data_IF_400568270575
#
_entry.id   IF_400568270575
#
_cell.length_a   1.000
_cell.length_b   1.000
_cell.length_c   1.000
_cell.angle_alpha   90.00
_cell.angle_beta   90.00
_cell.angle_gamma   90.00
#
_symmetry.space_group_name_H-M   'P 1'
#
loop_
_entity.id
_entity.type
_entity.pdbx_description
1 polymer ?
#
# COMPACT_ATOMS: atom_id res chain seq x y z
N UNK A 1 -17.81 1.34 8.53
CA UNK A 1 -17.59 0.83 7.31
C UNK A 1 -18.56 0.92 6.18
N UNK A 2 -19.76 0.30 6.49
CA UNK A 2 -20.92 0.60 5.31
C UNK A 2 -21.51 2.24 6.25
N UNK A 3 -21.96 3.36 5.05
CA UNK A 3 -22.58 4.30 5.42
C UNK A 3 -23.91 4.21 5.04
N UNK A 4 -24.51 4.69 6.69
CA UNK A 4 -26.19 4.63 6.05
C UNK A 4 -26.58 5.54 5.58
N UNK A 5 -25.72 6.19 5.27
CA UNK A 5 -25.71 7.94 4.60
C UNK A 5 -26.02 7.49 3.08
N UNK A 6 -27.30 7.72 2.18
CA UNK A 6 -27.63 7.68 0.83
C UNK A 6 -26.59 8.59 -0.22
N UNK A 7 -26.04 9.48 0.43
CA UNK A 7 -25.37 10.72 -0.22
C UNK A 7 -23.65 10.34 0.11
N UNK A 8 -23.51 9.79 0.58
CA UNK A 8 -21.89 9.14 0.67
C UNK A 8 -21.75 8.26 -0.16
N UNK A 9 -20.74 8.56 -1.15
CA UNK A 9 -20.78 7.81 -2.44
C UNK A 9 -19.18 7.29 -1.65
N UNK A 10 -19.01 6.01 -1.74
CA UNK A 10 -17.66 5.33 -1.62
C UNK A 10 -17.66 5.02 -2.71
N UNK A 11 -15.96 4.43 -3.19
CA UNK A 11 -15.49 4.59 -4.20
C UNK A 11 -15.79 3.27 -4.59
N UNK A 12 -16.35 2.84 -5.64
CA UNK A 12 -17.24 2.08 -6.31
C UNK A 12 -16.12 1.04 -6.14
N UNK A 13 -14.59 1.13 -6.76
CA UNK A 13 -13.62 0.18 -6.58
C UNK A 13 -13.09 -0.29 -4.86
N UNK A 14 -13.33 0.52 -4.06
CA UNK A 14 -12.96 0.11 -3.20
C UNK A 14 -14.11 -1.01 -2.37
N UNK A 15 -15.82 -0.78 -2.89
CA UNK A 15 -16.64 -1.98 -2.55
C UNK A 15 -16.33 -2.92 -3.04
N UNK A 16 -16.13 -2.98 -4.15
CA UNK A 16 -15.55 -4.73 -4.71
C UNK A 16 -14.65 -5.19 -4.68
N UNK A 17 -13.74 -4.25 -4.24
CA UNK A 17 -11.88 -4.86 -3.52
C UNK A 17 -12.58 -5.17 -1.78
N UNK A 18 -13.72 -4.69 -1.23
CA UNK A 18 -14.57 -5.25 0.13
C UNK A 18 -14.80 -6.47 -0.09
N UNK A 19 -15.35 -6.66 -1.02
CA UNK A 19 -16.92 -7.50 -1.48
C UNK A 19 -15.55 -8.81 -1.95
N UNK A 20 -14.73 -8.88 -2.59
CA UNK A 20 -14.04 -9.73 -2.89
C UNK A 20 -13.15 -10.31 -1.79
N UNK A 21 -12.82 -9.25 -1.18
CA UNK A 21 -11.68 -9.79 0.18
C UNK A 21 -12.58 -10.86 0.84
N UNK A 22 -13.94 -9.87 1.59
CA UNK A 22 -14.98 -11.14 2.54
C UNK A 22 -15.14 -12.15 1.34
N UNK A 23 -15.16 -12.57 0.01
CA UNK A 23 -15.49 -13.79 -0.53
C UNK A 23 -14.42 -14.37 -0.13
N UNK A 24 -13.18 -13.97 -0.93
CA UNK A 24 -12.04 -14.70 -1.08
C UNK A 24 -10.96 -15.34 0.59
N UNK A 25 -10.79 -14.11 1.39
CA UNK A 25 -9.93 -14.33 2.39
C UNK A 25 -9.86 -15.61 3.08
N UNK A 26 -8.82 -15.87 2.80
CA UNK A 26 -8.56 -17.76 3.94
C UNK A 26 -8.52 -17.69 5.15
N UNK A 27 -8.54 -17.82 6.22
CA UNK A 27 -8.01 -17.99 7.48
C UNK A 27 -6.86 -17.75 8.06
N UNK A 28 -6.05 -18.49 7.21
CA UNK A 28 -4.61 -18.80 6.99
C UNK A 28 -4.19 -17.03 7.56
N UNK A 29 -3.02 -16.76 8.52
CA UNK A 29 -2.52 -15.72 8.92
C UNK A 29 -1.03 -15.25 7.51
N UNK A 30 -0.65 -14.10 8.24
CA UNK A 30 0.55 -13.58 7.43
C UNK A 30 1.59 -14.68 7.31
N UNK A 31 2.63 -14.98 6.39
CA UNK A 31 3.79 -16.03 6.64
C UNK A 31 5.10 -15.28 7.48
N UNK A 32 4.73 -14.10 7.17
CA UNK A 32 6.09 -12.84 7.53
C UNK A 32 7.17 -12.80 6.28
N UNK A 33 6.99 -13.49 4.77
CA UNK A 33 8.05 -13.41 4.43
C UNK A 33 7.27 -12.57 3.08
N UNK A 34 8.53 -11.34 2.86
CA UNK A 34 7.82 -10.28 2.57
C UNK A 34 8.54 -10.25 1.04
N UNK A 35 7.42 -10.10 0.42
CA UNK A 35 7.59 -10.40 -1.51
C UNK A 35 7.20 -8.75 -2.35
N UNK A 36 7.85 -8.12 -3.49
CA UNK A 36 7.16 -7.03 -4.43
C UNK A 36 6.15 -7.88 -5.06
N UNK A 37 5.64 -6.64 -5.31
CA UNK A 37 4.12 -6.63 -6.53
C UNK A 37 4.42 -7.81 -7.51
N UNK A 38 5.97 -7.43 -7.90
CA UNK A 38 6.21 -8.40 -9.21
C UNK A 38 6.31 -9.78 -8.99
N UNK A 39 6.47 -10.09 -8.05
CA UNK A 39 7.17 -11.56 -7.42
C UNK A 39 5.81 -12.33 -6.52
N UNK A 40 4.64 -11.77 -6.81
CA UNK A 40 3.32 -12.18 -6.44
C UNK A 40 2.59 -13.41 -8.14
N UNK A 41 1.90 -14.41 -7.78
CA UNK A 41 1.51 -14.63 -9.13
C UNK A 41 0.46 -13.35 -10.31
N UNK A 42 0.66 -13.69 -11.53
CA UNK A 42 0.40 -12.97 -11.92
C UNK A 42 0.78 -11.26 -12.21
N UNK A 43 1.74 -10.87 -10.95
CA UNK A 43 1.89 -9.82 -10.75
C UNK A 43 3.12 -8.76 -11.58
N UNK A 44 3.77 -9.74 -12.34
CA UNK A 44 4.91 -9.40 -13.39
C UNK A 44 4.12 -8.04 -14.29
N UNK A 45 2.91 -8.99 -14.75
CA UNK A 45 2.03 -8.49 -16.38
C UNK A 45 1.56 -7.03 -15.87
N UNK A 46 0.83 -6.83 -14.28
CA UNK A 46 0.15 -5.90 -13.96
C UNK A 46 1.45 -4.65 -13.01
N UNK A 47 2.39 -5.22 -13.53
CA UNK A 47 3.22 -3.96 -12.29
C UNK A 47 3.35 -2.67 -13.08
N UNK A 48 3.70 -2.70 -14.09
CA UNK A 48 3.63 -1.26 -15.05
C UNK A 48 2.33 -0.33 -14.34
N UNK A 49 1.13 -1.07 -14.21
CA UNK A 49 -0.03 -0.42 -14.19
C UNK A 49 0.16 -0.04 -12.40
N UNK A 50 0.46 -1.16 -11.21
CA UNK A 50 0.73 -1.00 -9.99
C UNK A 50 1.74 0.16 -9.80
N UNK A 51 3.15 0.04 -10.56
CA UNK A 51 3.92 0.89 -10.37
C UNK A 51 3.67 2.61 -10.49
N UNK A 52 2.69 2.92 -11.67
CA UNK A 52 2.31 4.40 -12.06
C UNK A 52 1.18 4.14 -11.17
N UNK A 53 0.67 4.04 -10.38
CA UNK A 53 -0.43 4.40 -9.47
C UNK A 53 -0.24 4.33 -8.20
N UNK A 54 1.02 3.09 -7.65
CA UNK A 54 1.27 3.64 -6.12
C UNK A 54 2.68 3.90 -6.11
N UNK A 55 3.55 3.48 -6.66
CA UNK A 55 5.05 3.77 -6.43
C UNK A 55 5.18 5.28 -6.65
N UNK A 56 5.42 5.41 -7.68
CA UNK A 56 5.33 7.09 -8.42
C UNK A 56 4.74 7.93 -7.80
N UNK A 57 3.31 8.16 -7.43
CA UNK A 57 2.79 9.00 -6.73
C UNK A 57 3.11 9.03 -5.40
N UNK A 58 4.11 8.20 -4.89
CA UNK A 58 4.49 7.98 -3.50
C UNK A 58 5.47 9.04 -3.56
N UNK A 59 6.58 8.52 -4.23
CA UNK A 59 7.98 9.38 -4.84
C UNK A 59 7.73 10.55 -5.04
N UNK A 60 6.71 10.70 -5.90
CA UNK A 60 6.51 12.48 -6.27
C UNK A 60 5.91 13.44 -5.01
N UNK A 61 5.23 13.13 -3.87
CA UNK A 61 4.53 13.38 -2.75
C UNK A 61 5.55 13.48 -1.69
N UNK A 62 6.03 12.59 -1.32
CA UNK A 62 6.70 11.95 0.06
C UNK A 62 8.36 11.47 -0.75
N UNK A 63 8.81 11.82 -1.63
CA UNK A 63 10.27 11.28 -2.25
C UNK A 63 11.46 12.08 -1.43
N UNK A 64 11.22 13.58 -1.28
CA UNK A 64 11.94 14.60 -0.29
C UNK A 64 11.60 14.59 0.52
N UNK A 65 10.27 14.56 1.45
CA UNK A 65 9.70 14.87 2.37
C UNK A 65 9.27 13.52 3.60
N UNK A 66 11.54 13.16 4.12
CA UNK A 66 10.95 12.04 5.08
C UNK A 66 10.16 11.78 6.05
N UNK A 67 10.25 13.04 6.59
CA UNK A 67 9.02 13.29 7.85
C UNK A 67 7.80 13.63 7.57
N UNK A 68 7.66 14.05 6.84
CA UNK A 68 6.17 13.59 6.09
C UNK A 68 5.32 12.87 5.94
N UNK A 69 6.43 11.67 5.20
CA UNK A 69 6.13 10.07 4.88
C UNK A 69 6.04 9.68 6.50
N UNK A 70 6.92 9.75 7.20
CA UNK A 70 7.30 9.21 8.84
C UNK A 70 5.69 9.63 9.49
N UNK A 71 5.01 11.26 9.37
CA UNK A 71 4.45 11.05 10.10
C UNK A 71 2.65 10.56 9.42
N UNK A 72 2.78 10.65 8.26
CA UNK A 72 1.53 10.24 7.65
C UNK A 72 1.55 8.49 8.07
N UNK A 73 2.53 7.35 7.46
CA UNK A 73 2.72 6.16 8.45
C UNK A 73 2.40 6.09 9.70
N UNK A 74 2.37 6.77 10.51
CA UNK A 74 1.94 6.87 12.10
C UNK A 74 0.70 7.37 11.86
N UNK A 75 0.06 8.04 11.47
CA UNK A 75 -1.21 8.64 11.26
C UNK A 75 -2.26 7.59 10.56
N UNK A 76 -1.55 6.04 10.05
CA UNK A 76 -2.22 5.48 9.71
C UNK A 76 -1.67 4.00 10.36
N UNK A 77 -1.64 4.20 11.68
CA UNK A 77 -0.96 3.12 12.54
C UNK A 77 -0.20 2.04 11.64
N UNK A 78 1.01 3.11 10.76
CA UNK A 78 1.95 2.25 10.58
C UNK A 78 2.80 1.86 11.55
N UNK A 79 3.49 0.84 11.40
CA UNK A 79 4.85 0.11 12.36
C UNK A 79 6.36 0.08 11.97
N UNK A 80 6.87 1.06 12.51
CA UNK A 80 8.50 1.00 11.84
C UNK A 80 9.12 -0.57 11.03
N UNK A 81 9.32 -0.80 9.79
CA UNK A 81 9.93 -1.78 9.37
C UNK A 81 11.66 -1.70 9.17
N UNK A 82 12.54 -2.15 8.88
CA UNK A 82 13.70 -2.27 9.10
C UNK A 82 13.79 -2.61 7.42
N UNK A 83 13.81 -1.39 6.61
CA UNK A 83 14.26 -1.77 5.06
C UNK A 83 14.30 -0.23 4.56
N UNK A 84 15.12 0.43 3.87
CA UNK A 84 15.30 1.06 3.24
C UNK A 84 16.12 2.22 3.65
N UNK A 85 15.44 3.76 4.22
CA UNK A 85 15.82 4.32 4.67
C UNK A 85 14.98 4.61 5.54
N UNK A 86 13.53 4.82 5.04
CA UNK A 86 12.24 4.35 5.83
C UNK A 86 11.48 3.39 5.37
N UNK A 87 10.79 2.72 5.91
CA UNK A 87 10.08 1.91 5.94
C UNK A 87 8.71 1.76 7.19
N UNK A 88 7.85 1.67 6.80
CA UNK A 88 6.13 0.90 7.27
C UNK A 88 5.70 -0.11 7.44
N UNK A 89 5.16 -0.62 8.15
CA UNK A 89 4.40 -1.83 7.90
C UNK A 89 3.24 -1.56 8.57
N UNK A 90 2.05 -1.45 7.26
CA UNK A 90 0.92 -0.76 7.73
C UNK A 90 -0.40 -2.32 7.05
N UNK A 91 -1.04 -2.73 8.45
CA UNK A 91 -1.88 -3.16 8.49
C UNK A 91 -3.23 -2.99 7.52
N UNK A 92 -3.77 -2.75 6.43
CA UNK A 92 -4.82 -3.03 5.33
C UNK A 92 -6.28 -3.79 5.67
N UNK A 93 -5.97 -4.44 5.64
CA UNK A 93 -6.96 -5.55 6.19
C UNK A 93 -6.80 -6.29 7.02
N UNK A 94 -7.64 -7.12 7.91
CA UNK A 94 -7.27 -8.34 9.11
C UNK A 94 -6.26 -8.95 7.39
N UNK A 95 -4.95 -10.15 8.58
CA UNK A 95 -4.49 -10.28 7.40
C UNK A 95 -3.57 -9.88 6.38
N UNK A 96 -3.95 -9.26 5.61
CA UNK A 96 -3.06 -8.26 4.67
C UNK A 96 -2.37 -7.14 4.89
N UNK A 97 -0.98 -7.04 5.74
CA UNK A 97 -0.01 -6.26 6.11
C UNK A 97 0.73 -5.70 4.39
N UNK A 98 0.87 -4.90 4.20
CA UNK A 98 1.77 -4.11 3.20
C UNK A 98 3.03 -3.20 4.52
N UNK A 99 4.00 -2.91 3.34
CA UNK A 99 5.28 -2.44 3.87
C UNK A 99 5.81 -1.48 2.92
N UNK A 100 5.50 -0.35 2.91
CA UNK A 100 5.76 0.76 2.23
C UNK A 100 7.24 1.07 2.62
N UNK A 101 8.61 1.49 1.52
CA UNK A 101 9.83 1.82 1.82
C UNK A 101 9.67 2.54 1.10
N UNK A 102 11.11 3.60 1.66
CA UNK A 102 11.29 4.67 0.94
C UNK A 102 12.66 4.95 1.18
N UNK A 103 13.77 5.20 0.11
CA UNK A 103 14.94 5.75 0.07
C UNK A 103 14.66 7.08 -0.51
N UNK A 104 15.20 7.64 0.35
CA UNK A 104 15.54 9.59 -0.01
C UNK A 104 15.94 10.18 -1.14
N UNK A 105 15.66 10.98 -1.33
CA UNK A 105 16.79 11.87 -2.60
C UNK A 105 18.12 12.00 -2.01
N UNK A 106 19.39 11.64 -2.62
CA UNK A 106 20.83 12.35 -1.79
C UNK A 106 20.74 12.79 -3.46
N UNK A 107 22.46 13.20 -3.59
CA UNK A 107 23.09 13.87 -4.34
C UNK A 107 23.52 13.10 -5.43
N UNK A 108 23.58 11.93 -5.60
CA UNK A 108 23.86 10.76 -6.54
C UNK A 108 22.51 9.88 -6.93
N UNK A 109 21.60 9.91 -5.87
CA UNK A 109 20.45 8.97 -6.85
C UNK A 109 19.16 9.55 -6.05
N UNK A 110 18.29 9.83 -7.27
CA UNK A 110 16.73 10.23 -7.17
C UNK A 110 16.21 9.27 -6.13
N UNK A 111 15.29 10.03 -5.14
CA UNK A 111 14.31 9.43 -4.34
C UNK A 111 13.44 7.98 -4.99
N UNK A 112 13.52 6.99 -4.46
CA UNK A 112 13.08 5.25 -4.89
C UNK A 112 11.82 5.57 -3.45
N UNK A 113 10.90 4.81 -4.25
CA UNK A 113 10.02 4.05 -3.36
C UNK A 113 9.80 2.40 -3.43
N UNK A 114 9.29 1.36 -2.81
CA UNK A 114 8.62 0.56 -3.28
C UNK A 114 7.22 -0.43 -2.56
N UNK A 115 6.38 -0.88 -2.46
CA UNK A 115 5.73 -1.63 -2.05
C UNK A 115 6.22 -3.06 -1.46
N UNK A 116 6.35 -3.84 -0.54
CA UNK A 116 5.89 -5.02 0.01
C UNK A 116 4.57 -5.80 0.65
N UNK A 117 4.63 -6.78 0.12
CA UNK A 117 3.37 -8.05 0.21
C UNK A 117 3.98 -8.85 1.02
N UNK A 118 2.99 -9.33 2.26
CA UNK A 118 3.44 -10.48 2.38
C UNK A 118 2.96 -12.00 1.49
N UNK A 119 3.70 -12.73 1.23
CA UNK A 119 3.56 -13.72 0.56
C UNK A 119 1.91 -14.38 0.50
N UNK A 120 1.31 -14.48 1.39
CA UNK A 120 0.19 -14.85 1.73
C UNK A 120 -1.00 -14.13 0.93
N UNK A 121 -0.64 -12.75 0.31
CA UNK A 121 -1.76 -11.76 -0.33
C UNK A 121 -2.47 -12.34 -1.05
N UNK A 122 -1.87 -13.54 -2.11
CA UNK A 122 -2.81 -14.05 -3.07
C UNK A 122 -3.73 -14.97 -2.65
N UNK A 123 -3.53 -15.31 -1.40
CA UNK A 123 -4.82 -15.72 -0.75
C UNK A 123 -6.22 -15.50 -0.85
N UNK A 124 -5.65 -13.59 -0.09
CA UNK A 124 -6.63 -13.37 0.11
C UNK A 124 -7.22 -11.97 -1.03
N UNK A 125 -6.87 -11.55 -1.63
CA UNK A 125 -7.16 -11.00 -3.18
C UNK A 125 -6.02 -11.00 -4.23
N UNK A 126 -7.29 -10.85 -5.28
CA UNK A 126 -6.21 -11.20 -6.89
C UNK A 126 -5.64 -9.41 -7.22
N UNK A 127 -4.60 -10.50 -8.21
CA UNK A 127 -3.17 -8.98 -8.33
C UNK A 127 -3.81 -7.20 -8.70
N UNK A 128 -5.21 -7.38 -9.37
CA UNK A 128 -5.77 -6.23 -9.40
C UNK A 128 -6.23 -5.57 -8.78
N UNK A 129 -6.75 -6.45 -7.25
CA UNK A 129 -7.24 -5.75 -6.28
C UNK A 129 -6.05 -5.37 -5.31
N UNK A 130 -5.12 -6.36 -5.34
CA UNK A 130 -3.99 -5.83 -4.82
C UNK A 130 -2.89 -4.58 -5.13
N UNK A 131 -3.16 -4.34 -6.84
CA UNK A 131 -2.63 -3.28 -7.48
C UNK A 131 -4.20 -1.65 -6.98
N UNK A 132 -4.69 -2.02 -6.30
CA UNK A 132 -6.01 -1.06 -6.18
C UNK A 132 -5.65 -0.41 -4.55
N UNK A 133 -5.33 -1.69 -3.41
CA UNK A 133 -5.06 -1.74 -2.12
C UNK A 133 -3.57 -0.59 -2.37
N UNK A 134 -2.92 -0.85 -2.86
CA UNK A 134 -1.43 -0.32 -3.12
C UNK A 134 -1.23 1.11 -3.40
N UNK A 135 -2.35 1.11 -4.49
CA UNK A 135 -2.71 2.61 -4.33
C UNK A 135 -4.25 3.51 -3.69
N UNK A 136 -4.59 2.84 -3.14
CA UNK A 136 -5.77 3.47 -2.01
C UNK A 136 -4.80 3.55 -0.46
N UNK A 137 -4.26 2.97 -0.24
CA UNK A 137 -3.04 3.14 1.00
C UNK A 137 -2.24 4.35 0.24
N UNK A 138 -1.50 4.38 -0.94
CA UNK A 138 -0.82 5.68 -1.15
C UNK A 138 -1.33 6.96 -1.33
N UNK A 139 -2.92 6.88 -1.75
CA UNK A 139 -3.29 7.90 -1.89
C UNK A 139 -3.87 8.49 -0.13
N UNK A 140 -3.78 7.77 1.05
CA UNK A 140 -4.43 7.62 1.91
C UNK A 140 -3.34 8.30 3.24
N UNK A 141 -1.79 7.23 2.61
CA UNK A 141 -0.60 8.64 3.34
C UNK A 141 -0.61 9.84 2.58
N UNK A 142 -0.68 10.10 1.66
CA UNK A 142 -0.27 11.24 0.69
C UNK A 142 -1.45 12.30 1.46
N UNK A 143 -2.80 11.89 1.54
CA UNK A 143 -3.77 13.07 2.09
C UNK A 143 -3.43 13.01 3.92
N UNK A 144 -3.03 11.89 4.63
CA UNK A 144 -2.95 12.09 5.43
C UNK A 144 -1.38 13.14 6.25
N UNK A 145 -0.35 13.27 5.23
CA UNK A 145 1.01 13.75 5.52
C UNK A 145 -0.09 15.17 5.93
N UNK A 146 0.72 16.35 6.81
CA UNK A 146 0.17 17.26 7.00
C UNK A 146 0.43 17.76 6.11
N UNK A 147 -0.73 19.01 5.99
CA UNK A 147 -0.52 20.39 4.84
C UNK A 147 0.17 21.25 5.40
N UNK A 148 1.42 21.61 4.42
CA UNK A 148 2.37 22.75 5.07
C UNK A 148 1.97 24.16 4.25
#
# INVERSE_FOLDING_TARGET
>A
VFSTDPKKIIDPALEVLILHYLRDARTAGPTGKWVSYRELPSGGFYYAVFRARTEIPLIKRLGSRPELFKKAAGSLGGEPAQYGDLAFKIITLPRLPLVYILWTEDEEFPAKASVLFDSSAENHLHIEDLAYLGQTVTRELIRSAPRI
#
